data_IF_174994566546
#
_entry.id   IF_174994566546
#
_cell.length_a   1.000
_cell.length_b   1.000
_cell.length_c   1.000
_cell.angle_alpha   90.00
_cell.angle_beta   90.00
_cell.angle_gamma   90.00
#
_symmetry.space_group_name_H-M   'P 1'
#
loop_
_entity.id
_entity.type
_entity.pdbx_description
1 polymer ?
#
# COMPACT_ATOMS: atom_id res chain seq x y z
N UNK A 1 40.33 57.19 26.43
CA UNK A 1 40.55 57.55 25.61
C UNK A 1 38.68 58.25 25.51
N UNK A 2 38.16 58.91 25.09
CA UNK A 2 37.70 60.13 24.47
C UNK A 2 36.52 59.54 23.45
N UNK A 3 35.18 59.45 23.48
CA UNK A 3 34.58 60.67 23.09
C UNK A 3 34.06 60.56 21.29
N UNK A 4 32.70 60.45 21.07
CA UNK A 4 31.31 60.82 21.66
C UNK A 4 30.36 60.59 20.22
N UNK A 5 28.87 59.65 21.04
CA UNK A 5 27.81 60.59 21.11
C UNK A 5 27.15 61.37 19.79
N UNK A 6 26.18 60.36 19.26
CA UNK A 6 25.07 60.94 18.99
C UNK A 6 24.22 61.69 17.43
N UNK A 7 22.78 61.41 17.57
CA UNK A 7 21.65 61.03 17.66
C UNK A 7 20.61 61.18 16.38
N UNK A 8 19.37 60.24 16.66
CA UNK A 8 18.18 60.54 16.43
C UNK A 8 17.46 60.27 15.25
N UNK A 9 16.25 59.43 14.81
CA UNK A 9 15.09 59.94 15.51
C UNK A 9 14.10 58.79 14.98
N UNK A 10 13.74 57.59 15.66
CA UNK A 10 12.45 57.53 15.97
C UNK A 10 10.73 58.01 15.06
N UNK A 11 10.49 56.53 14.57
CA UNK A 11 8.66 57.23 14.83
C UNK A 11 8.27 55.31 14.10
N UNK A 12 7.55 54.31 14.58
CA UNK A 12 6.34 53.71 15.29
C UNK A 12 5.18 54.40 14.08
N UNK A 13 4.75 52.84 13.68
CA UNK A 13 3.37 52.24 13.59
C UNK A 13 2.35 53.32 13.85
N UNK A 14 1.32 53.00 12.55
CA UNK A 14 -0.17 52.63 12.95
C UNK A 14 -0.35 52.70 11.67
N UNK A 15 -1.74 51.67 11.76
CA UNK A 15 -2.89 51.45 10.57
C UNK A 15 -3.86 51.60 10.89
N UNK A 16 -4.73 52.78 10.78
CA UNK A 16 -6.02 52.83 11.16
C UNK A 16 -6.84 52.60 9.88
N UNK A 17 -8.03 52.37 10.09
CA UNK A 17 -9.01 51.67 8.66
C UNK A 17 -10.18 52.73 9.38
N UNK A 18 -10.34 52.65 7.58
CA UNK A 18 -12.17 53.02 7.56
C UNK A 18 -12.42 54.80 7.41
N UNK A 19 -13.72 55.11 6.82
CA UNK A 19 -14.57 55.00 6.00
C UNK A 19 -15.03 55.60 4.49
N UNK A 20 -15.59 55.37 3.63
CA UNK A 20 -16.52 55.71 2.80
C UNK A 20 -16.87 57.24 2.49
N UNK A 21 -16.26 58.50 1.02
CA UNK A 21 -18.26 58.77 1.11
C UNK A 21 -17.79 58.86 -0.70
N UNK A 22 -19.13 59.31 -1.12
CA UNK A 22 -19.34 58.93 -2.83
C UNK A 22 -19.34 60.68 -3.44
N UNK A 23 -18.59 60.26 -4.74
CA UNK A 23 -19.65 61.17 -5.71
C UNK A 23 -19.78 60.55 -7.25
N UNK A 24 -20.93 60.59 -7.24
CA UNK A 24 -21.53 60.18 -8.75
C UNK A 24 -20.98 60.85 -10.06
N UNK A 25 -20.41 60.73 -10.82
CA UNK A 25 -19.99 61.84 -11.82
C UNK A 25 -20.70 61.06 -13.51
N UNK A 26 -21.71 61.50 -13.36
CA UNK A 26 -22.53 60.87 -15.18
C UNK A 26 -21.31 61.50 -16.00
N UNK A 27 -21.31 60.27 -17.20
CA UNK A 27 -20.47 60.45 -18.51
C UNK A 27 -21.23 61.26 -19.22
N UNK A 28 -21.79 62.36 -19.63
CA UNK A 28 -22.57 63.28 -21.00
C UNK A 28 -21.82 62.46 -22.17
N UNK A 29 -22.20 61.43 -22.42
CA UNK A 29 -22.15 60.56 -23.73
C UNK A 29 -22.94 61.25 -25.24
N UNK A 30 -23.18 62.46 -24.98
CA UNK A 30 -23.33 63.44 -26.30
C UNK A 30 -21.97 63.77 -26.63
N UNK A 31 -20.57 64.17 -26.14
CA UNK A 31 -20.01 64.65 -26.28
C UNK A 31 -18.52 63.68 -27.10
N UNK A 32 -19.05 62.49 -27.29
CA UNK A 32 -18.17 61.19 -28.26
C UNK A 32 -18.41 61.14 -29.89
N UNK A 33 -19.64 61.70 -29.78
CA UNK A 33 -20.01 61.27 -31.49
C UNK A 33 -20.68 62.94 -31.85
N UNK A 34 -20.19 63.67 -32.44
CA UNK A 34 -19.90 64.63 -33.32
C UNK A 34 -19.96 64.39 -34.63
N UNK A 35 -21.06 63.72 -35.50
CA UNK A 35 -21.03 63.43 -36.69
C UNK A 35 -20.47 62.47 -37.61
N UNK A 36 -20.86 61.56 -37.72
CA UNK A 36 -20.98 61.20 -39.14
C UNK A 36 -21.79 60.03 -39.59
N UNK A 37 -22.18 59.46 -40.63
CA UNK A 37 -23.12 58.49 -40.72
C UNK A 37 -22.65 57.12 -40.50
N UNK A 38 -22.75 56.59 -39.38
CA UNK A 38 -22.48 55.00 -39.12
C UNK A 38 -24.00 54.47 -38.57
N UNK A 39 -24.79 53.71 -39.34
CA UNK A 39 -25.60 53.10 -39.40
C UNK A 39 -25.23 52.22 -37.99
N UNK A 40 -25.71 52.60 -36.42
CA UNK A 40 -25.42 51.67 -35.66
C UNK A 40 -26.49 50.37 -36.13
N UNK A 41 -25.79 49.57 -36.74
CA UNK A 41 -26.04 47.95 -36.74
C UNK A 41 -26.07 47.25 -35.40
N UNK A 42 -27.17 47.52 -34.60
CA UNK A 42 -27.30 46.44 -33.58
C UNK A 42 -27.47 45.52 -33.74
N UNK A 43 -26.37 44.50 -34.28
CA UNK A 43 -26.90 43.20 -34.39
C UNK A 43 -27.48 42.76 -32.97
N UNK A 44 -28.23 42.66 -32.89
CA UNK A 44 -29.02 41.89 -31.22
C UNK A 44 -28.26 40.53 -31.36
N UNK A 45 -26.91 40.59 -30.61
CA UNK A 45 -26.24 39.68 -29.93
C UNK A 45 -27.53 39.49 -28.72
N UNK A 46 -28.12 38.75 -28.62
CA UNK A 46 -29.24 38.11 -27.61
C UNK A 46 -28.22 37.72 -26.47
N UNK A 47 -28.12 39.09 -25.39
CA UNK A 47 -27.62 38.49 -24.04
C UNK A 47 -28.68 37.94 -23.72
N UNK A 48 -28.56 36.70 -23.42
CA UNK A 48 -29.54 35.64 -22.98
C UNK A 48 -28.98 35.73 -21.31
N UNK A 49 -29.93 36.36 -20.38
CA UNK A 49 -29.75 36.13 -18.81
C UNK A 49 -30.30 34.76 -18.44
N UNK A 50 -29.57 34.11 -18.14
CA UNK A 50 -29.71 32.77 -17.22
C UNK A 50 -29.95 32.80 -15.83
N UNK A 51 -30.44 31.97 -15.28
CA UNK A 51 -30.39 31.75 -13.88
C UNK A 51 -29.70 30.67 -13.42
N UNK A 52 -28.97 31.32 -11.87
CA UNK A 52 -28.03 30.09 -11.83
C UNK A 52 -28.41 28.69 -10.98
N UNK A 53 -29.91 28.70 -10.97
CA UNK A 53 -30.44 27.10 -10.92
C UNK A 53 -29.84 26.06 -11.42
N UNK A 54 -29.63 25.45 -11.13
CA UNK A 54 -28.60 24.27 -11.26
C UNK A 54 -29.80 22.52 -11.20
N UNK A 55 -30.23 23.02 -12.97
CA UNK A 55 -31.56 21.62 -13.24
C UNK A 55 -30.64 21.38 -14.49
N UNK A 56 -29.92 20.46 -14.17
CA UNK A 56 -29.08 19.96 -15.31
C UNK A 56 -29.70 19.01 -16.37
N UNK A 57 -29.59 19.18 -17.73
CA UNK A 57 -29.92 18.53 -19.28
C UNK A 57 -29.03 18.54 -20.11
N UNK A 58 -28.75 17.01 -21.14
CA UNK A 58 -28.32 17.18 -21.70
C UNK A 58 -28.08 17.86 -23.19
N UNK A 59 -27.57 18.27 -23.68
CA UNK A 59 -27.45 18.61 -25.34
C UNK A 59 -27.34 17.22 -26.12
N UNK A 60 -27.89 17.90 -27.50
CA UNK A 60 -27.42 16.92 -28.81
C UNK A 60 -26.48 16.84 -29.18
N UNK A 61 -25.07 17.79 -28.59
CA UNK A 61 -23.68 17.68 -29.11
C UNK A 61 -23.00 17.16 -28.00
N UNK A 62 -23.64 16.51 -27.02
CA UNK A 62 -23.13 15.33 -25.83
C UNK A 62 -22.99 16.04 -24.64
N UNK A 63 -22.91 17.80 -24.60
CA UNK A 63 -22.94 18.44 -23.72
C UNK A 63 -23.60 18.52 -22.60
N UNK A 64 -23.21 18.31 -21.24
CA UNK A 64 -24.46 18.96 -20.13
C UNK A 64 -24.32 19.88 -20.03
N UNK A 65 -25.35 21.12 -19.62
CA UNK A 65 -25.38 22.29 -19.64
C UNK A 65 -26.44 22.42 -17.97
N UNK A 66 -26.09 23.88 -17.39
CA UNK A 66 -26.60 23.88 -16.03
C UNK A 66 -27.80 24.06 -15.47
N UNK A 67 -28.87 24.44 -16.81
CA UNK A 67 -30.30 24.40 -16.96
C UNK A 67 -30.19 24.75 -18.46
N UNK A 68 -31.88 24.72 -18.71
CA UNK A 68 -32.36 24.57 -20.09
C UNK A 68 -32.03 25.90 -20.98
N UNK A 69 -32.08 27.58 -19.64
CA UNK A 69 -31.79 28.71 -20.73
C UNK A 69 -30.54 28.37 -21.12
N UNK A 70 -29.11 28.01 -19.92
CA UNK A 70 -27.92 27.91 -20.50
C UNK A 70 -27.73 26.84 -22.22
N UNK A 71 -28.69 26.01 -22.11
CA UNK A 71 -28.27 25.12 -22.98
C UNK A 71 -28.64 25.85 -24.75
N UNK A 72 -30.12 27.06 -24.31
CA UNK A 72 -30.40 26.91 -25.68
C UNK A 72 -29.76 28.28 -25.65
N UNK A 73 -29.10 29.21 -25.01
CA UNK A 73 -27.83 30.19 -25.05
C UNK A 73 -26.80 29.43 -25.72
N UNK A 74 -26.78 28.20 -25.79
CA UNK A 74 -25.72 28.11 -26.24
C UNK A 74 -25.83 27.43 -27.77
N UNK A 75 -27.30 27.30 -27.92
CA UNK A 75 -28.15 26.73 -29.63
C UNK A 75 -28.09 25.07 -29.81
N UNK A 76 -27.75 24.32 -28.11
CA UNK A 76 -28.10 23.08 -27.93
C UNK A 76 -29.61 22.51 -27.74
N UNK A 77 -29.78 21.91 -28.80
CA UNK A 77 -30.80 21.10 -29.00
C UNK A 77 -31.12 20.02 -27.51
N UNK A 78 -32.34 20.40 -26.61
CA UNK A 78 -31.70 19.16 -25.55
C UNK A 78 -32.68 17.70 -25.84
N UNK A 79 -32.04 17.04 -25.29
CA UNK A 79 -32.08 15.53 -25.48
C UNK A 79 -32.88 14.71 -24.43
N UNK A 80 -32.22 14.94 -23.76
CA UNK A 80 -32.91 14.56 -22.15
C UNK A 80 -32.62 15.61 -20.95
N UNK A 81 -33.59 15.09 -19.80
CA UNK A 81 -33.40 16.12 -18.75
C UNK A 81 -32.20 15.16 -17.84
N UNK A 82 -31.82 15.59 -16.86
CA UNK A 82 -30.17 15.16 -16.36
C UNK A 82 -29.14 15.76 -16.92
N UNK A 83 -27.99 15.49 -16.45
CA UNK A 83 -26.30 15.29 -16.92
C UNK A 83 -26.36 14.48 -18.57
N UNK A 84 -25.69 14.80 -19.31
CA UNK A 84 -25.20 13.60 -20.15
C UNK A 84 -24.60 12.59 -19.45
N UNK A 85 -25.57 11.16 -20.43
CA UNK A 85 -24.78 10.19 -20.19
C UNK A 85 -23.30 9.91 -20.52
N UNK A 86 -22.36 10.00 -19.73
CA UNK A 86 -20.90 10.06 -19.94
C UNK A 86 -20.66 8.67 -20.11
N UNK A 87 -20.26 8.36 -21.38
CA UNK A 87 -20.10 7.28 -22.23
C UNK A 87 -18.81 7.10 -21.78
N UNK A 88 -18.25 7.08 -20.61
CA UNK A 88 -16.83 7.58 -19.78
C UNK A 88 -17.17 6.85 -18.45
N UNK A 89 -18.16 6.89 -18.29
CA UNK A 89 -19.18 6.97 -16.76
C UNK A 89 -19.44 5.27 -17.09
N UNK A 90 -18.86 4.46 -17.08
CA UNK A 90 -18.45 3.11 -15.94
C UNK A 90 -18.13 3.39 -14.66
N UNK A 91 -18.75 3.82 -14.42
CA UNK A 91 -18.54 3.91 -12.58
C UNK A 91 -18.36 2.89 -12.11
N UNK A 92 -17.33 2.28 -11.40
CA UNK A 92 -17.89 1.04 -10.64
C UNK A 92 -18.74 0.74 -9.87
N UNK A 93 -19.04 -0.41 -9.81
CA UNK A 93 -19.93 -0.97 -9.20
C UNK A 93 -19.84 -0.79 -7.81
N UNK A 94 -20.96 -0.52 -6.56
CA UNK A 94 -20.30 -0.20 -5.63
C UNK A 94 -20.80 -1.60 -4.49
N UNK A 95 -20.41 -2.25 -5.06
CA UNK A 95 -20.54 -4.02 -4.38
C UNK A 95 -19.39 -4.36 -3.92
N UNK A 96 -19.46 -4.50 -2.57
CA UNK A 96 -18.80 -5.33 -1.38
C UNK A 96 -17.88 -6.88 -2.00
N UNK A 97 -17.17 -6.90 -2.84
CA UNK A 97 -16.43 -7.86 -3.24
C UNK A 97 -15.05 -7.72 -3.09
N UNK A 98 -14.49 -7.94 -2.18
CA UNK A 98 -12.87 -7.38 -1.77
C UNK A 98 -11.51 -8.23 -2.74
N UNK A 99 -10.84 -7.32 -3.31
CA UNK A 99 -9.67 -8.17 -3.48
C UNK A 99 -8.22 -7.36 -2.42
N UNK A 100 -7.29 -8.06 -2.52
CA UNK A 100 -5.99 -7.94 -2.30
C UNK A 100 -5.00 -7.24 -3.39
N UNK A 101 -4.74 -5.92 -3.32
CA UNK A 101 -3.75 -5.20 -4.52
C UNK A 101 -2.37 -5.77 -4.07
N UNK A 102 -1.18 -6.05 -5.05
CA UNK A 102 0.08 -6.04 -4.83
C UNK A 102 0.96 -4.63 -3.67
N UNK A 103 -0.08 -3.79 -3.99
CA UNK A 103 0.26 -2.50 -3.13
C UNK A 103 -0.11 -3.03 -1.55
N UNK A 104 -0.59 -4.17 -1.24
CA UNK A 104 -1.16 -4.01 0.56
C UNK A 104 -2.38 -3.59 0.27
N UNK A 105 -3.14 -2.77 -0.39
CA UNK A 105 -4.27 -2.14 -0.01
C UNK A 105 -5.22 -3.35 -0.52
N UNK A 106 -6.53 -3.15 0.49
CA UNK A 106 -7.30 -3.60 0.20
C UNK A 106 -8.59 -3.32 -1.00
N UNK A 107 -9.14 -3.35 -1.98
CA UNK A 107 -10.32 -2.47 -2.87
C UNK A 107 -11.35 -3.54 -2.67
N UNK A 108 -12.53 -2.33 -2.45
CA UNK A 108 -14.02 -2.75 -2.50
C UNK A 108 -14.76 -4.29 -3.60
N UNK A 109 -13.66 -4.45 -4.75
CA UNK A 109 -14.03 -5.12 -5.63
C UNK A 109 -12.89 -4.73 -6.65
N UNK A 110 -12.49 -5.21 -7.77
CA UNK A 110 -11.59 -5.42 -9.02
C UNK A 110 -11.41 -3.97 -9.69
N UNK A 111 -12.64 -4.08 -10.12
CA UNK A 111 -13.12 -2.65 -10.72
C UNK A 111 -12.09 -1.36 -10.08
N UNK A 112 -12.09 -1.27 -8.91
CA UNK A 112 -11.47 0.16 -7.80
C UNK A 112 -9.98 -0.43 -7.75
N UNK A 113 -9.40 -1.74 -7.73
CA UNK A 113 -8.46 -2.01 -7.99
C UNK A 113 -7.40 -1.46 -9.41
N UNK A 114 -8.08 -1.67 -10.68
CA UNK A 114 -7.93 -1.48 -11.82
C UNK A 114 -8.02 -0.32 -11.93
N UNK A 115 -8.95 0.52 -11.60
CA UNK A 115 -9.11 1.76 -11.73
C UNK A 115 -7.78 2.77 -10.68
N UNK A 116 -7.49 2.37 -9.71
CA UNK A 116 -5.94 2.92 -9.02
C UNK A 116 -5.12 1.98 -9.47
N UNK A 117 -5.03 1.29 -10.65
CA UNK A 117 -3.84 0.91 -11.60
C UNK A 117 -2.88 -0.30 -10.30
N UNK A 118 -3.37 -1.07 -9.84
CA UNK A 118 -3.00 -1.93 -8.39
C UNK A 118 -3.73 -3.53 -9.45
N UNK A 119 -2.28 -3.98 -9.64
CA UNK A 119 -2.60 -5.37 -9.77
C UNK A 119 -2.79 -6.38 -8.54
N UNK A 120 -4.23 -7.43 -8.86
CA UNK A 120 -4.36 -7.93 -8.02
C UNK A 120 -3.78 -8.94 -7.19
N UNK A 121 -3.22 -9.06 -6.12
CA UNK A 121 -1.98 -10.59 -5.38
C UNK A 121 -3.32 -11.23 -5.05
N UNK A 122 -4.60 -11.10 -5.02
CA UNK A 122 -5.65 -12.18 -4.35
C UNK A 122 -7.06 -11.55 -4.74
N UNK A 123 -7.85 -12.52 -4.09
CA UNK A 123 -9.33 -12.10 -3.85
C UNK A 123 -9.30 -12.41 -2.43
N UNK A 124 -9.92 -11.55 -1.61
CA UNK A 124 -10.82 -11.00 -0.31
C UNK A 124 -9.75 -10.15 0.02
N UNK A 125 -9.76 -9.67 1.07
CA UNK A 125 -8.84 -8.87 1.81
C UNK A 125 -7.84 -8.92 2.14
N UNK A 126 -6.83 -7.61 2.34
CA UNK A 126 -5.46 -8.06 2.86
C UNK A 126 -5.59 -8.26 4.23
N UNK A 127 -4.65 -9.40 4.42
CA UNK A 127 -3.96 -9.39 5.76
C UNK A 127 -3.50 -7.92 6.51
N UNK A 128 -3.20 -7.57 7.39
CA UNK A 128 -2.76 -6.10 8.66
C UNK A 128 -1.65 -5.95 8.01
N UNK A 129 -0.57 -6.99 7.42
CA UNK A 129 0.57 -7.11 6.85
C UNK A 129 0.68 -6.75 5.54
N UNK A 130 -0.75 -6.56 4.79
CA UNK A 130 -0.26 -6.31 3.28
C UNK A 130 -0.44 -7.49 2.18
N UNK A 131 -0.77 -8.40 2.86
CA UNK A 131 -1.23 -10.09 2.17
C UNK A 131 -2.31 -10.09 2.04
N UNK A 132 -2.31 -11.18 0.64
CA UNK A 132 -3.59 -12.00 0.16
C UNK A 132 -4.01 -12.33 1.53
N UNK A 133 -5.14 -13.09 1.75
CA UNK A 133 -5.96 -13.88 2.66
C UNK A 133 -5.94 -15.16 2.79
N UNK A 134 -5.36 -15.67 1.20
CA UNK A 134 -5.90 -16.94 1.21
C UNK A 134 -4.82 -17.92 1.83
N UNK A 135 -5.39 -19.05 2.10
CA UNK A 135 -4.67 -20.42 2.87
C UNK A 135 -4.09 -20.91 2.07
N UNK A 136 -2.91 -20.76 2.46
CA UNK A 136 -1.72 -21.79 1.31
C UNK A 136 -0.36 -21.72 2.38
N UNK A 137 -0.90 -23.01 3.34
CA UNK A 137 0.14 -22.68 4.73
C UNK A 137 1.61 -22.97 4.46
N UNK A 138 2.22 -22.56 4.97
CA UNK A 138 3.88 -22.83 5.06
C UNK A 138 4.75 -22.63 6.17
N UNK A 139 5.24 -23.81 6.44
CA UNK A 139 6.26 -23.66 7.95
C UNK A 139 7.43 -22.80 7.67
N UNK A 140 7.28 -21.86 8.60
CA UNK A 140 8.53 -20.68 8.73
C UNK A 140 9.71 -21.51 9.79
N UNK A 141 10.69 -20.99 9.15
CA UNK A 141 12.45 -21.54 10.00
C UNK A 141 12.32 -21.45 11.36
N UNK A 142 11.63 -20.08 11.73
CA UNK A 142 11.35 -19.97 13.12
C UNK A 142 10.07 -21.32 13.72
N UNK A 143 9.71 -22.21 13.14
CA UNK A 143 9.02 -23.17 13.33
C UNK A 143 7.33 -22.97 13.59
N UNK A 144 7.08 -21.30 13.29
CA UNK A 144 5.75 -20.62 12.64
C UNK A 144 5.29 -21.49 11.74
N UNK A 145 4.07 -21.78 12.15
CA UNK A 145 3.24 -22.00 10.55
C UNK A 145 2.47 -20.18 10.12
N UNK A 146 2.57 -20.23 8.92
CA UNK A 146 2.14 -19.16 8.60
C UNK A 146 0.79 -19.41 7.48
N UNK A 147 -0.21 -18.34 7.33
CA UNK A 147 -1.26 -18.59 6.55
C UNK A 147 -0.51 -18.75 4.80
N UNK A 148 0.11 -18.08 4.62
CA UNK A 148 0.81 -18.07 3.57
C UNK A 148 2.18 -17.43 2.90
N UNK A 149 2.87 -17.82 2.10
CA UNK A 149 4.49 -17.48 2.07
C UNK A 149 4.33 -15.99 2.23
N UNK A 150 3.87 -14.89 1.66
CA UNK A 150 3.80 -13.21 1.62
C UNK A 150 3.86 -13.49 3.41
N UNK A 151 2.99 -13.73 3.85
CA UNK A 151 3.09 -13.30 5.81
C UNK A 151 4.12 -13.62 6.20
N UNK A 152 4.85 -14.87 5.74
CA UNK A 152 6.19 -15.44 6.29
C UNK A 152 7.40 -14.05 5.79
N UNK A 153 7.28 -13.33 4.68
CA UNK A 153 8.19 -12.81 3.92
C UNK A 153 7.93 -11.73 4.66
N UNK A 154 6.82 -11.21 4.95
CA UNK A 154 6.11 -9.81 5.91
C UNK A 154 7.29 -9.80 7.28
N UNK A 155 7.12 -10.85 7.89
CA UNK A 155 7.68 -10.98 9.14
C UNK A 155 9.17 -11.65 9.05
N UNK A 156 9.77 -11.30 7.89
CA UNK A 156 10.91 -11.65 7.29
C UNK A 156 11.81 -13.23 7.68
N UNK A 157 10.66 -14.18 7.76
CA UNK A 157 11.14 -15.62 8.21
C UNK A 157 11.14 -16.42 6.78
N UNK A 158 12.01 -16.80 6.96
CA UNK A 158 12.86 -17.94 5.77
C UNK A 158 11.77 -19.10 5.74
N UNK A 159 11.04 -19.47 4.68
CA UNK A 159 9.79 -20.50 4.42
C UNK A 159 10.79 -21.52 4.30
N UNK A 160 10.74 -23.08 5.33
CA UNK A 160 11.50 -23.58 5.09
C UNK A 160 10.61 -24.55 4.36
N UNK A 161 9.43 -25.16 4.57
CA UNK A 161 8.90 -26.02 3.33
C UNK A 161 7.27 -25.50 3.24
N UNK A 162 6.67 -25.87 2.07
CA UNK A 162 5.13 -25.89 2.16
C UNK A 162 4.47 -26.51 2.75
N UNK A 163 2.90 -26.44 3.34
CA UNK A 163 2.17 -26.53 4.42
C UNK A 163 2.36 -26.67 5.76
N UNK A 164 2.02 -26.22 6.56
CA UNK A 164 2.05 -26.36 8.19
C UNK A 164 3.09 -26.91 8.53
N UNK A 165 3.72 -26.24 9.44
CA UNK A 165 4.72 -26.81 10.23
C UNK A 165 4.13 -28.38 10.81
N UNK A 166 5.20 -29.55 10.97
CA UNK A 166 4.45 -30.89 11.55
C UNK A 166 5.30 -31.11 12.55
N UNK A 167 4.82 -31.18 13.88
CA UNK A 167 5.35 -31.19 14.93
C UNK A 167 6.41 -33.30 15.31
N UNK A 168 6.03 -33.76 13.97
CA UNK A 168 7.43 -34.47 14.01
C UNK A 168 8.74 -33.82 12.80
N UNK A 169 8.65 -32.97 12.25
CA UNK A 169 9.63 -32.38 11.91
C UNK A 169 9.71 -31.21 12.00
N UNK A 170 10.34 -30.56 13.02
CA UNK A 170 10.31 -29.84 13.46
C UNK A 170 11.67 -28.83 13.06
N UNK A 171 11.64 -27.69 12.56
CA UNK A 171 12.70 -26.68 12.24
C UNK A 171 13.78 -26.84 13.21
N UNK A 172 15.30 -27.35 12.69
CA UNK A 172 16.18 -27.20 14.00
C UNK A 172 16.84 -26.13 14.23
N UNK A 173 16.38 -24.65 14.59
CA UNK A 173 16.37 -23.39 15.13
C UNK A 173 15.92 -23.09 16.40
N UNK A 174 17.10 -22.55 16.97
CA UNK A 174 16.66 -21.57 18.35
C UNK A 174 15.88 -20.06 18.25
N UNK A 175 14.79 -20.70 17.91
CA UNK A 175 14.02 -19.13 17.73
C UNK A 175 13.14 -19.45 19.10
N UNK A 176 13.62 -19.23 20.22
CA UNK A 176 13.00 -19.55 21.37
C UNK A 176 11.31 -18.85 21.51
N UNK A 177 10.74 -19.45 21.85
CA UNK A 177 9.31 -19.09 22.55
C UNK A 177 8.94 -19.20 23.85
N UNK A 178 8.28 -18.70 24.47
CA UNK A 178 7.80 -19.23 26.37
C UNK A 178 6.52 -19.63 26.06
N UNK A 179 5.90 -20.50 26.38
CA UNK A 179 4.62 -21.09 26.32
C UNK A 179 3.72 -20.40 28.28
N UNK A 180 3.02 -20.52 27.63
CA UNK A 180 1.65 -20.48 29.05
C UNK A 180 2.26 -20.61 30.20
N UNK A 181 2.68 -22.33 30.09
CA UNK A 181 3.00 -22.59 30.97
C UNK A 181 4.21 -22.34 31.61
N UNK A 182 5.35 -21.41 30.98
CA UNK A 182 6.22 -20.46 31.69
C UNK A 182 7.31 -21.52 31.40
N UNK A 183 7.53 -22.78 30.55
CA UNK A 183 8.52 -23.29 29.71
C UNK A 183 9.07 -22.64 28.55
N UNK A 184 10.54 -22.58 28.27
CA UNK A 184 10.68 -22.23 27.07
C UNK A 184 11.02 -23.37 25.84
N UNK A 185 10.62 -23.02 25.07
CA UNK A 185 10.45 -23.86 23.91
C UNK A 185 11.64 -23.47 22.60
N UNK A 186 12.39 -24.41 21.98
CA UNK A 186 12.99 -23.69 20.60
C UNK A 186 12.83 -23.33 20.13
N UNK A 187 11.70 -23.27 19.68
CA UNK A 187 10.95 -22.63 18.35
C UNK A 187 9.33 -23.04 18.93
N UNK A 188 8.87 -22.47 18.18
CA UNK A 188 6.80 -22.66 18.57
C UNK A 188 6.51 -23.92 18.05
N UNK A 189 7.33 -24.73 16.86
CA UNK A 189 7.14 -26.19 16.37
C UNK A 189 7.02 -27.07 17.87
N UNK A 190 8.07 -27.10 18.38
CA UNK A 190 8.39 -27.95 19.81
C UNK A 190 7.33 -27.29 20.54
N UNK A 191 7.04 -26.27 21.03
CA UNK A 191 5.87 -25.98 22.44
C UNK A 191 4.92 -26.49 21.46
N UNK A 192 4.38 -26.63 20.02
CA UNK A 192 3.31 -27.12 19.79
C UNK A 192 3.19 -28.88 19.56
N UNK A 193 4.18 -29.25 19.81
CA UNK A 193 4.59 -30.72 19.49
C UNK A 193 4.59 -30.62 21.11
N UNK A 194 4.73 -30.49 21.98
CA UNK A 194 4.53 -30.40 23.27
C UNK A 194 3.38 -30.15 24.31
N UNK A 195 2.04 -29.45 23.17
CA UNK A 195 0.86 -29.42 23.23
C UNK A 195 0.16 -27.82 24.18
N UNK A 196 1.31 -27.13 23.89
CA UNK A 196 1.42 -25.31 23.94
C UNK A 196 1.04 -24.53 23.08
N UNK A 197 -0.05 -23.92 22.59
CA UNK A 197 -0.63 -23.11 21.43
C UNK A 197 -0.75 -21.74 21.50
N UNK A 198 -0.07 -21.43 22.88
CA UNK A 198 -0.02 -19.84 23.29
C UNK A 198 1.28 -19.27 23.30
N UNK A 199 1.71 -18.59 23.02
CA UNK A 199 3.57 -18.55 22.93
C UNK A 199 3.69 -16.71 22.65
N UNK A 200 4.64 -16.63 24.01
CA UNK A 200 5.25 -14.73 23.60
C UNK A 200 6.79 -15.22 22.85
N UNK A 201 7.31 -14.09 22.07
CA UNK A 201 8.18 -14.78 21.25
C UNK A 201 9.81 -14.79 22.59
N UNK A 202 10.54 -14.98 22.53
CA UNK A 202 11.93 -14.98 23.35
C UNK A 202 11.49 -16.17 24.47
N UNK A 203 12.67 -15.63 25.71
CA UNK A 203 13.22 -17.02 26.48
C UNK A 203 11.97 -16.14 27.53
N UNK A 204 11.47 -17.33 28.19
CA UNK A 204 10.95 -17.09 29.67
C UNK A 204 11.46 -15.90 30.69
N UNK A 205 10.77 -15.22 31.71
CA UNK A 205 11.77 -14.53 32.42
C UNK A 205 13.24 -14.17 32.71
N UNK A 206 13.21 -14.02 31.05
CA UNK A 206 14.55 -13.43 30.70
C UNK A 206 14.69 -11.70 29.59
N UNK A 207 14.91 -10.95 29.57
CA UNK A 207 14.93 -9.54 29.05
C UNK A 207 14.90 -9.98 27.41
N UNK A 208 14.26 -9.37 26.77
CA UNK A 208 13.73 -9.77 25.42
C UNK A 208 14.50 -9.38 24.56
N UNK A 209 15.13 -10.52 23.18
CA UNK A 209 15.97 -10.09 22.21
C UNK A 209 15.28 -9.58 21.30
N UNK A 210 15.88 -8.60 20.30
CA UNK A 210 14.56 -7.80 19.22
C UNK A 210 14.23 -9.34 18.67
N UNK A 211 13.09 -9.08 18.11
CA UNK A 211 11.86 -10.05 17.25
C UNK A 211 12.26 -9.83 15.99
N UNK A 212 13.83 -9.92 15.13
CA UNK A 212 14.16 -9.82 14.36
C UNK A 212 14.77 -10.92 14.12
N UNK A 213 14.41 -11.88 13.06
CA UNK A 213 14.52 -13.01 12.39
C UNK A 213 15.85 -12.78 11.62
N UNK A 214 17.32 -12.76 11.82
CA UNK A 214 18.57 -12.71 11.21
C UNK A 214 19.62 -13.69 11.25
N UNK A 215 18.86 -14.72 11.33
CA UNK A 215 19.32 -16.08 11.46
C UNK A 215 21.52 -16.54 11.64
N UNK A 216 22.08 -16.44 12.91
CA UNK A 216 23.63 -16.71 12.80
C UNK A 216 23.97 -18.33 13.24
N UNK A 217 24.74 -18.86 12.80
CA UNK A 217 25.34 -19.96 12.90
C UNK A 217 26.30 -19.81 13.92
N UNK A 218 26.16 -20.97 15.17
CA UNK A 218 26.86 -20.67 16.04
C UNK A 218 28.16 -22.21 15.77
N UNK A 219 29.09 -21.66 16.82
CA UNK A 219 30.60 -23.02 17.03
C UNK A 219 29.73 -24.44 17.67
N UNK A 220 29.00 -24.31 17.85
CA UNK A 220 27.46 -25.71 18.40
C UNK A 220 26.74 -26.26 16.96
N UNK A 221 27.33 -25.98 15.63
CA UNK A 221 26.78 -26.09 14.63
C UNK A 221 24.79 -26.06 14.41
N UNK A 222 24.86 -25.05 15.72
CA UNK A 222 23.11 -25.28 15.84
C UNK A 222 22.75 -23.23 14.89
N UNK A 223 21.96 -23.01 14.24
CA UNK A 223 21.07 -22.00 13.93
C UNK A 223 20.19 -21.55 15.01
N UNK A 224 21.04 -20.02 15.02
CA UNK A 224 20.31 -19.14 16.30
C UNK A 224 19.54 -17.88 15.38
N UNK A 225 18.15 -17.38 15.43
CA UNK A 225 17.32 -16.86 15.18
C UNK A 225 17.54 -15.13 15.18
N UNK A 226 18.50 -14.94 16.03
CA UNK A 226 19.65 -13.79 15.94
C UNK A 226 20.46 -14.14 16.80
N UNK A 227 21.94 -13.12 16.80
CA UNK A 227 22.89 -12.39 18.04
C UNK A 227 22.38 -13.08 18.76
N UNK A 228 21.80 -11.91 19.27
CA UNK A 228 20.97 -11.93 20.65
C UNK A 228 21.47 -13.63 21.19
N UNK A 229 20.32 -14.10 21.08
CA UNK A 229 19.81 -15.64 21.01
C UNK A 229 21.22 -15.95 21.67
N UNK A 230 21.98 -16.48 20.20
CA UNK A 230 23.39 -17.08 20.85
C UNK A 230 24.18 -16.85 21.70
N UNK A 231 24.43 -15.41 21.69
CA UNK A 231 25.29 -14.48 23.07
C UNK A 231 24.57 -14.84 24.19
N UNK A 232 23.39 -14.78 24.31
CA UNK A 232 22.48 -15.14 25.40
C UNK A 232 22.89 -16.60 26.06
N UNK A 233 23.15 -17.64 25.27
CA UNK A 233 23.57 -18.95 25.55
C UNK A 233 24.80 -19.40 25.55
N UNK A 234 25.82 -18.54 25.34
CA UNK A 234 27.09 -18.17 25.61
C UNK A 234 27.73 -18.95 24.52
N UNK A 235 26.62 -18.95 23.21
CA UNK A 235 27.32 -19.77 22.27
C UNK A 235 28.51 -18.64 20.99
N UNK A 236 29.54 -18.29 20.59
CA UNK A 236 30.17 -18.09 20.14
C UNK A 236 29.53 -17.76 18.68
N UNK A 237 29.33 -16.88 18.05
CA UNK A 237 29.04 -17.11 16.22
C UNK A 237 30.00 -17.38 15.50
N UNK A 238 29.98 -18.22 15.05
CA UNK A 238 30.87 -18.45 13.18
C UNK A 238 30.65 -17.56 12.22
N UNK A 239 29.49 -17.99 11.57
CA UNK A 239 28.85 -16.78 10.57
C UNK A 239 27.57 -16.21 10.80
N UNK A 240 27.51 -15.16 10.03
CA UNK A 240 25.91 -14.90 9.84
C UNK A 240 25.18 -15.71 8.39
N UNK A 241 24.14 -16.03 8.70
CA UNK A 241 23.40 -17.24 8.00
C UNK A 241 22.94 -17.99 8.79
N UNK A 242 22.34 -19.33 8.08
CA UNK A 242 21.90 -20.51 8.81
C UNK A 242 22.85 -21.38 8.91
N UNK A 243 23.03 -22.70 9.32
CA UNK A 243 24.25 -23.42 9.34
C UNK A 243 24.28 -24.15 8.06
N UNK A 244 25.47 -24.24 7.67
CA UNK A 244 25.12 -25.01 6.26
C UNK A 244 24.90 -26.89 6.32
N UNK A 245 24.67 -27.35 7.71
CA UNK A 245 24.17 -28.82 8.32
C UNK A 245 22.59 -28.85 7.58
N UNK A 246 21.66 -27.71 7.55
CA UNK A 246 20.39 -27.48 7.59
C UNK A 246 20.15 -27.22 6.05
N UNK A 247 21.07 -26.63 5.05
CA UNK A 247 21.22 -26.55 4.08
C UNK A 247 21.70 -24.51 3.40
N UNK A 248 21.96 -24.60 2.37
CA UNK A 248 22.76 -23.41 1.98
C UNK A 248 21.44 -22.01 2.12
N UNK A 249 22.70 -21.03 2.12
CA UNK A 249 22.09 -19.75 2.87
C UNK A 249 21.27 -19.23 1.13
N UNK A 250 20.24 -19.40 0.78
CA UNK A 250 19.75 -19.14 -0.59
C UNK A 250 19.30 -17.86 -0.48
N UNK A 251 19.22 -17.33 -1.46
CA UNK A 251 19.10 -16.00 -1.74
C UNK A 251 17.66 -15.90 -2.28
N UNK A 252 17.08 -14.51 -1.47
CA UNK A 252 15.64 -14.53 -1.70
C UNK A 252 14.91 -14.36 -3.16
N UNK A 253 15.50 -14.07 -4.06
CA UNK A 253 15.19 -14.12 -5.53
C UNK A 253 14.66 -15.48 -6.18
N UNK A 254 13.28 -14.35 -6.48
CA UNK A 254 12.49 -15.40 -7.30
C UNK A 254 12.37 -15.71 -8.75
N UNK A 255 13.44 -17.05 -8.72
CA UNK A 255 13.68 -17.43 -10.22
C UNK A 255 13.31 -19.09 -10.18
N UNK A 256 11.91 -19.26 -10.66
CA UNK A 256 11.52 -20.25 -9.77
C UNK A 256 11.96 -21.30 -10.96
N UNK A 257 11.95 -22.79 -10.09
CA UNK A 257 12.35 -23.80 -10.76
C UNK A 257 11.32 -25.38 -10.82
N UNK A 258 10.90 -25.95 -11.96
CA UNK A 258 10.16 -27.07 -11.45
C UNK A 258 11.11 -28.29 -11.02
N UNK A 259 10.91 -29.03 -10.13
CA UNK A 259 11.38 -30.07 -9.21
C UNK A 259 10.54 -31.35 -9.79
N UNK A 260 11.32 -32.44 -9.99
CA UNK A 260 10.44 -33.77 -10.52
C UNK A 260 10.06 -34.24 -9.87
N UNK A 261 9.43 -34.21 -8.56
CA UNK A 261 8.26 -34.01 -7.29
C UNK A 261 6.91 -33.48 -7.60
N UNK A 262 7.11 -32.76 -8.68
CA UNK A 262 6.18 -31.49 -9.65
C UNK A 262 5.66 -30.90 -8.81
N UNK A 263 6.78 -30.18 -8.21
CA UNK A 263 6.37 -28.80 -6.99
C UNK A 263 7.55 -27.38 -7.53
N UNK A 264 7.12 -26.55 -7.63
CA UNK A 264 7.62 -25.07 -8.26
C UNK A 264 8.32 -24.61 -6.60
N UNK A 265 9.81 -24.64 -6.24
CA UNK A 265 10.78 -23.72 -5.61
C UNK A 265 11.09 -22.19 -6.21
N UNK A 266 11.63 -21.82 -5.43
CA UNK A 266 11.88 -20.40 -5.99
C UNK A 266 13.07 -20.27 -6.39
N UNK A 267 13.76 -20.92 -6.02
CA UNK A 267 14.91 -20.99 -7.00
C UNK A 267 16.08 -22.32 -6.86
N UNK A 268 16.74 -22.17 -7.63
CA UNK A 268 17.65 -23.66 -7.54
C UNK A 268 18.18 -24.03 -6.48
N UNK A 269 18.54 -23.30 -5.58
CA UNK A 269 19.30 -23.12 -4.06
C UNK A 269 17.98 -23.63 -3.14
N UNK A 270 17.19 -23.52 -3.37
CA UNK A 270 16.24 -23.87 -2.68
C UNK A 270 15.59 -25.45 -3.23
N UNK A 271 15.92 -25.61 -4.25
CA UNK A 271 15.77 -26.95 -5.13
C UNK A 271 16.65 -27.86 -4.67
N UNK A 272 17.85 -27.16 -4.46
CA UNK A 272 19.25 -28.24 -3.84
C UNK A 272 18.97 -28.40 -2.49
N UNK A 273 18.16 -27.87 -1.69
CA UNK A 273 18.34 -27.68 -0.29
C UNK A 273 17.17 -28.68 -0.08
N UNK A 274 16.02 -29.32 -0.67
CA UNK A 274 15.10 -29.64 -0.70
C UNK A 274 15.63 -31.65 -1.37
N UNK A 275 16.99 -31.16 -1.85
CA UNK A 275 17.41 -32.72 -2.19
C UNK A 275 16.64 -33.33 -3.54
N UNK A 276 15.74 -32.37 -4.21
CA UNK A 276 15.16 -33.01 -5.40
C UNK A 276 15.57 -32.57 -6.89
N UNK A 277 15.80 -33.49 -7.96
CA UNK A 277 16.52 -33.47 -8.75
C UNK A 277 15.27 -32.22 -9.85
N UNK A 278 16.30 -31.41 -10.28
CA UNK A 278 15.31 -30.09 -11.69
C UNK A 278 15.06 -30.73 -12.97
N UNK A 279 13.57 -30.87 -12.70
CA UNK A 279 13.02 -30.96 -14.00
C UNK A 279 13.10 -30.01 -14.96
N UNK A 280 12.85 -29.00 -14.93
CA UNK A 280 12.86 -27.74 -15.88
C UNK A 280 13.20 -26.48 -15.58
N UNK A 281 13.29 -25.21 -15.69
CA UNK A 281 13.51 -23.54 -15.50
C UNK A 281 11.86 -23.28 -15.54
N UNK A 282 11.24 -22.55 -14.79
CA UNK A 282 10.11 -22.25 -14.42
C UNK A 282 9.15 -23.07 -13.45
N UNK A 283 8.36 -22.01 -13.22
CA UNK A 283 6.99 -22.73 -12.43
C UNK A 283 6.67 -24.04 -12.91
N UNK A 284 6.04 -25.17 -12.40
CA UNK A 284 5.66 -25.99 -12.74
C UNK A 284 4.19 -26.10 -13.75
N UNK A 285 4.23 -26.84 -14.49
CA UNK A 285 3.04 -26.38 -15.49
C UNK A 285 1.82 -27.37 -14.42
N UNK A 286 0.51 -25.98 -14.51
CA UNK A 286 -0.85 -27.03 -13.79
C UNK A 286 -0.64 -26.38 -12.09
N UNK A 287 0.05 -25.90 -11.78
CA UNK A 287 -0.44 -25.55 -10.53
C UNK A 287 -1.31 -23.65 -10.31
#
# INVERSE_FOLDING_TARGET
MKHNARSGLLTMVLFFALPATTMAGDVDLQSIFSNSDAQLLLTQGDEVACTMQYDPVCGSDGQTYSNSCVAGAAGAEIVSEGMCPDENAKGCPEVFDPVCGVDGNTYINECFAEKSHAEIAGLGACTPNGCPSYEEPVCGMNGRTFVNRCEADADRILVQRKGACDADNCPVVFAPVCGEDGVTYDNACFGEKAGITNFTEGLCNVRSCPRLFVPVCGVDAMTYGNACFAERRGVRIEYAGVCESLGENCPNDYLPVCGMDSETYDNSCQLDNAGVQKAYAGACIGD
#
